data_IF_901478297052
#
_entry.id   IF_901478297052
#
_cell.length_a   1.000
_cell.length_b   1.000
_cell.length_c   1.000
_cell.angle_alpha   90.00
_cell.angle_beta   90.00
_cell.angle_gamma   90.00
#
_symmetry.space_group_name_H-M   'P 1'
#
loop_
_entity.id
_entity.type
_entity.pdbx_description
1 polymer ?
#
# COMPACT_ATOMS: atom_id res chain seq x y z
N UNK A 1 -9.03 15.24 3.48
CA UNK A 1 -9.19 14.25 3.71
C UNK A 1 -9.68 13.76 5.19
N UNK A 2 -10.14 12.66 4.86
CA UNK A 2 -10.88 12.03 6.11
C UNK A 2 -10.08 11.38 7.72
N UNK A 3 -10.78 11.10 8.49
CA UNK A 3 -9.81 10.54 9.80
C UNK A 3 -9.46 8.74 9.04
N UNK A 4 -9.82 8.61 8.10
CA UNK A 4 -9.44 6.66 7.86
C UNK A 4 -8.46 7.10 6.93
N UNK A 5 -8.43 8.48 6.07
CA UNK A 5 -7.30 8.52 5.15
C UNK A 5 -6.10 8.84 5.82
N UNK A 6 -5.99 10.04 7.11
CA UNK A 6 -5.04 10.53 7.42
C UNK A 6 -4.38 9.46 8.53
N UNK A 7 -5.33 8.30 8.75
CA UNK A 7 -4.82 7.09 9.46
C UNK A 7 -3.75 6.18 8.51
N UNK A 8 -4.61 6.14 7.32
CA UNK A 8 -3.74 5.35 5.93
C UNK A 8 -2.28 5.84 6.06
N UNK A 9 -2.05 7.11 6.22
CA UNK A 9 -1.10 7.64 5.63
C UNK A 9 -0.06 7.38 6.81
N UNK A 10 -0.15 7.49 7.77
CA UNK A 10 0.76 6.76 8.92
C UNK A 10 1.43 5.32 8.81
N UNK A 11 0.50 4.75 7.40
CA UNK A 11 1.18 3.37 7.24
C UNK A 11 2.19 3.13 6.16
N UNK A 12 2.92 2.34 6.08
CA UNK A 12 3.85 1.99 5.36
C UNK A 12 3.75 0.52 4.69
N UNK A 13 3.82 0.25 3.70
CA UNK A 13 3.24 -1.12 3.55
C UNK A 13 4.44 -2.04 2.12
N UNK A 14 4.53 -3.16 2.50
CA UNK A 14 5.18 -3.90 1.14
C UNK A 14 4.12 -4.67 0.33
N UNK A 15 4.85 -5.32 -0.51
CA UNK A 15 3.65 -6.24 -1.29
C UNK A 15 4.65 -7.43 -1.89
N UNK A 16 3.99 -8.49 -1.90
CA UNK A 16 4.57 -9.68 -2.76
C UNK A 16 4.87 -9.61 -4.38
N UNK A 17 6.11 -10.26 -4.58
CA UNK A 17 5.55 -10.42 -6.81
C UNK A 17 6.71 -8.65 -6.74
N UNK A 18 6.86 -8.90 -8.57
CA UNK A 18 7.23 -7.71 -8.96
C UNK A 18 6.15 -7.10 -9.99
N UNK A 19 5.20 -7.30 -9.69
CA UNK A 19 4.14 -6.21 -10.22
C UNK A 19 2.64 -6.47 -9.24
N UNK A 20 1.92 -5.77 -8.81
CA UNK A 20 1.36 -4.84 -8.05
C UNK A 20 -0.18 -5.69 -8.70
N UNK A 21 -0.49 -6.70 -7.45
CA UNK A 21 -1.82 -7.83 -7.67
C UNK A 21 -3.02 -6.91 -7.79
N UNK A 22 -3.88 -7.57 -8.66
CA UNK A 22 -5.56 -7.01 -7.85
C UNK A 22 -5.70 -6.72 -6.53
N UNK A 23 -5.29 -7.53 -5.83
CA UNK A 23 -5.54 -7.74 -4.32
C UNK A 23 -4.99 -6.44 -3.66
N UNK A 24 -3.73 -6.44 -3.70
CA UNK A 24 -2.69 -4.81 -3.55
C UNK A 24 -3.80 -3.54 -4.02
N UNK A 25 -3.69 -3.39 -5.31
CA UNK A 25 -4.70 -2.47 -6.08
C UNK A 25 -5.94 -2.32 -5.26
N UNK A 26 -6.93 -2.99 -4.50
CA UNK A 26 -8.10 -3.13 -3.84
C UNK A 26 -7.34 -2.64 -2.65
N UNK A 27 -6.64 -3.03 -1.66
CA UNK A 27 -5.87 -2.31 -0.44
C UNK A 27 -5.81 -1.12 -0.49
N UNK A 28 -4.77 -0.67 -1.57
CA UNK A 28 -4.24 0.98 -1.53
C UNK A 28 -5.63 1.43 -1.94
N UNK A 29 -6.95 1.67 -2.74
CA UNK A 29 -7.60 2.09 -2.73
C UNK A 29 -8.57 2.24 -1.62
N UNK A 30 -8.67 1.25 -0.59
CA UNK A 30 -9.85 1.38 0.89
C UNK A 30 -9.15 1.91 1.61
N UNK A 31 -7.54 1.49 1.81
CA UNK A 31 -6.98 2.06 3.22
C UNK A 31 -5.71 3.44 2.97
N UNK A 32 -5.47 3.68 1.31
CA UNK A 32 -4.56 4.93 1.52
C UNK A 32 -3.68 4.86 2.34
N UNK A 33 -2.27 4.24 2.03
CA UNK A 33 -1.30 4.03 3.03
C UNK A 33 -0.52 5.16 2.15
N UNK A 34 0.60 5.89 2.85
CA UNK A 34 1.15 6.79 3.08
C UNK A 34 2.47 6.56 2.24
N UNK A 35 2.76 5.73 2.21
CA UNK A 35 3.91 4.81 1.54
C UNK A 35 3.80 3.27 1.30
N UNK A 36 4.83 3.08 0.07
CA UNK A 36 5.04 1.82 -0.03
C UNK A 36 6.58 1.48 0.34
N UNK A 37 6.97 0.33 1.06
CA UNK A 37 8.57 -0.53 1.06
C UNK A 37 8.44 -1.18 -0.48
N UNK A 38 9.47 -1.38 -0.90
CA UNK A 38 9.98 -2.32 -1.93
C UNK A 38 11.28 -3.10 -1.29
N UNK A 39 11.12 -4.26 -1.58
CA UNK A 39 11.98 -5.69 -1.15
C UNK A 39 12.74 -6.14 -2.24
N UNK A 40 14.06 -6.87 -2.40
CA UNK A 40 14.27 -7.39 -3.54
C UNK A 40 13.13 -8.02 -4.21
N UNK A 41 12.15 -9.06 -3.21
CA UNK A 41 11.15 -9.64 -4.02
C UNK A 41 10.44 -9.09 -5.13
N UNK A 42 10.56 -7.80 -5.07
CA UNK A 42 9.83 -6.26 -5.96
C UNK A 42 10.37 -5.81 -6.95
N UNK A 43 11.61 -6.29 -7.31
CA UNK A 43 12.37 -5.93 -8.31
C UNK A 43 12.31 -6.67 -9.17
#
# INVERSE_FOLDING_TARGET
MTLHEQIGQLFMLGFDGTSVSPEWAELQARYKPGGMILFARNL
#
